data_IF_895230170572
#
_entry.id   IF_895230170572
#
_cell.length_a   1.000
_cell.length_b   1.000
_cell.length_c   1.000
_cell.angle_alpha   90.00
_cell.angle_beta   90.00
_cell.angle_gamma   90.00
#
_symmetry.space_group_name_H-M   'P 1'
#
loop_
_entity.id
_entity.type
_entity.pdbx_description
1 polymer ?
#
# COMPACT_ATOMS: atom_id res chain seq x y z
N UNK A 1 49.99 -21.37 36.06
CA UNK A 1 48.42 -21.05 36.73
C UNK A 1 48.02 -19.89 36.16
N UNK A 2 46.63 -20.64 35.28
CA UNK A 2 46.39 -20.12 33.98
C UNK A 2 45.73 -18.41 33.74
N UNK A 3 45.93 -17.71 33.01
CA UNK A 3 45.65 -16.58 32.59
C UNK A 3 44.82 -17.44 31.08
N UNK A 4 43.73 -16.75 30.36
CA UNK A 4 43.37 -16.36 29.74
C UNK A 4 41.52 -16.39 29.30
N UNK A 5 41.08 -15.09 29.06
CA UNK A 5 40.27 -14.29 28.13
C UNK A 5 38.58 -14.83 28.25
N UNK A 6 37.76 -13.97 28.79
CA UNK A 6 36.17 -13.99 28.22
C UNK A 6 35.90 -14.00 26.97
N UNK A 7 35.51 -14.96 26.40
CA UNK A 7 35.15 -14.86 25.19
C UNK A 7 33.68 -14.19 25.31
N UNK A 8 33.63 -12.62 24.68
CA UNK A 8 32.89 -11.88 24.04
C UNK A 8 32.22 -12.94 23.12
N UNK A 9 30.96 -13.19 22.57
CA UNK A 9 29.61 -13.83 22.37
C UNK A 9 29.49 -12.23 21.33
N UNK A 10 30.18 -11.50 20.81
CA UNK A 10 28.72 -10.66 19.86
C UNK A 10 28.00 -11.56 19.43
N UNK A 11 26.86 -11.71 19.51
CA UNK A 11 25.46 -11.97 18.94
C UNK A 11 25.26 -10.74 17.65
N UNK A 12 26.09 -10.83 16.58
CA UNK A 12 25.59 -10.13 15.19
C UNK A 12 24.02 -10.81 15.30
N UNK A 13 23.30 -9.53 15.34
CA UNK A 13 21.59 -9.01 15.46
C UNK A 13 22.04 -9.22 13.77
N UNK A 14 21.86 -9.71 13.19
CA UNK A 14 21.37 -10.08 11.33
C UNK A 14 19.62 -9.42 11.41
N UNK A 15 20.30 -7.91 11.09
CA UNK A 15 19.01 -7.10 10.97
C UNK A 15 18.47 -7.55 9.79
N UNK A 16 17.26 -8.79 9.59
CA UNK A 16 17.20 -8.60 8.21
C UNK A 16 16.33 -7.39 7.95
N UNK A 17 16.91 -6.77 7.11
CA UNK A 17 16.15 -5.42 6.51
C UNK A 17 14.54 -5.96 5.76
N UNK A 18 13.90 -5.95 6.91
CA UNK A 18 12.91 -6.40 5.56
C UNK A 18 12.66 -5.28 4.65
N UNK A 19 12.49 -5.98 3.20
CA UNK A 19 12.31 -4.92 2.42
C UNK A 19 10.67 -4.28 2.31
N UNK A 20 11.05 -3.27 2.10
CA UNK A 20 9.53 -2.72 2.50
C UNK A 20 9.19 -1.83 1.26
N UNK A 21 7.96 -2.51 0.82
CA UNK A 21 7.78 -1.96 -0.67
C UNK A 21 6.27 -1.00 -0.26
N UNK A 22 6.16 -0.15 -0.69
CA UNK A 22 5.37 1.22 -0.33
C UNK A 22 3.98 1.31 -1.76
N UNK A 23 3.42 0.98 -1.37
CA UNK A 23 1.86 1.76 -2.18
C UNK A 23 1.55 2.66 -2.55
N UNK A 24 0.99 3.95 -2.97
CA UNK A 24 0.63 5.03 -3.48
C UNK A 24 -0.79 4.69 -4.04
N UNK A 25 -1.83 5.50 -4.05
CA UNK A 25 -2.96 5.75 -4.56
C UNK A 25 -3.61 6.93 -4.52
N UNK A 26 -4.14 6.82 -5.79
CA UNK A 26 -4.54 8.47 -6.54
C UNK A 26 -5.84 8.47 -6.69
N UNK A 27 -6.92 9.51 -6.66
CA UNK A 27 -8.13 9.89 -7.01
C UNK A 27 -7.71 10.45 -8.55
N UNK A 28 -6.49 10.90 -8.77
CA UNK A 28 -5.96 11.32 -10.47
C UNK A 28 -5.36 10.17 -11.53
N UNK A 29 -5.12 10.58 -12.34
CA UNK A 29 -4.52 9.99 -13.30
C UNK A 29 -2.89 10.29 -13.40
N UNK A 30 -2.18 9.32 -13.41
CA UNK A 30 -0.61 9.89 -13.69
C UNK A 30 0.25 9.60 -12.79
N UNK A 31 -0.09 9.18 -11.73
CA UNK A 31 0.37 8.78 -10.32
C UNK A 31 1.24 9.86 -9.64
N UNK A 32 0.43 11.39 -10.16
CA UNK A 32 0.84 12.45 -9.19
C UNK A 32 -0.11 13.32 -8.25
N UNK A 33 0.18 13.66 -7.61
CA UNK A 33 -0.32 14.74 -6.79
C UNK A 33 -0.61 14.16 -5.42
N UNK A 34 -1.40 14.31 -4.45
CA UNK A 34 -1.64 13.72 -2.86
C UNK A 34 -2.31 12.47 -3.40
N UNK A 35 -1.66 11.74 -2.56
CA UNK A 35 -2.04 10.20 -2.12
C UNK A 35 -2.46 9.75 -1.18
N UNK A 36 -3.11 8.55 -0.61
CA UNK A 36 -3.02 7.82 0.30
C UNK A 36 -1.52 6.59 0.01
N UNK A 37 -1.24 6.73 0.95
CA UNK A 37 0.45 5.57 1.24
C UNK A 37 -0.13 4.43 2.07
N UNK A 38 0.53 3.51 1.35
CA UNK A 38 0.17 2.17 2.45
C UNK A 38 1.83 1.78 2.40
N UNK A 39 2.28 2.31 3.57
CA UNK A 39 3.45 1.47 3.85
C UNK A 39 3.71 0.51 4.71
N UNK A 40 5.68 0.18 3.83
CA UNK A 40 5.58 -1.63 3.90
C UNK A 40 4.53 -2.91 4.22
N UNK A 41 4.05 -2.10 2.80
CA UNK A 41 2.70 -3.64 2.37
C UNK A 41 3.64 -4.87 1.96
N UNK A 42 2.73 -5.91 2.60
CA UNK A 42 3.26 -7.62 2.09
C UNK A 42 2.83 -7.50 0.72
N UNK A 43 3.63 -8.59 0.42
CA UNK A 43 2.88 -9.12 -0.94
C UNK A 43 1.60 -10.05 -0.86
N UNK A 44 0.95 -10.27 -1.37
CA UNK A 44 -0.70 -10.46 -1.61
C UNK A 44 -1.63 -9.66 -1.02
N UNK A 45 -1.21 -8.54 -0.39
CA UNK A 45 -2.08 -7.94 0.60
C UNK A 45 -2.53 -6.66 -0.41
N UNK A 46 -4.47 -6.84 -0.29
CA UNK A 46 -4.91 -5.92 -1.06
C UNK A 46 -4.59 -4.37 -0.58
N UNK A 47 -4.10 -3.52 -1.32
CA UNK A 47 -4.17 -2.31 -0.65
C UNK A 47 -5.73 -1.44 -1.17
N UNK A 48 -6.39 -1.09 -0.36
CA UNK A 48 -7.87 -0.92 -0.63
C UNK A 48 -7.80 0.61 0.03
N UNK A 49 -8.51 1.81 -0.72
CA UNK A 49 -8.49 3.33 -0.74
C UNK A 49 -10.33 3.31 -0.30
N UNK A 50 -10.76 4.21 0.65
CA UNK A 50 -11.96 4.06 0.69
C UNK A 50 -11.69 5.55 1.63
N UNK A 51 -12.43 6.57 -0.28
CA UNK A 51 -12.52 7.72 0.40
C UNK A 51 -13.57 8.45 0.85
N UNK A 52 -14.47 7.71 1.72
CA UNK A 52 -15.52 8.52 2.44
C UNK A 52 -16.04 7.79 3.19
N UNK A 53 -17.33 8.09 4.35
CA UNK A 53 -17.29 7.00 5.02
C UNK A 53 -18.41 6.05 4.43
N UNK A 54 -18.69 4.87 4.60
CA UNK A 54 -19.55 3.90 3.61
C UNK A 54 -20.30 3.12 5.32
N UNK A 55 -21.20 2.98 5.02
CA UNK A 55 -22.01 2.01 5.62
C UNK A 55 -21.77 0.04 5.55
N UNK A 56 -20.64 0.15 4.41
CA UNK A 56 -20.24 -1.22 4.09
C UNK A 56 -19.30 -1.31 2.45
N UNK A 57 -18.80 -2.29 2.45
CA UNK A 57 -18.03 -2.34 0.89
C UNK A 57 -18.98 -2.14 -0.26
N UNK A 58 -20.25 -2.69 -0.11
CA UNK A 58 -21.16 -2.76 -1.12
C UNK A 58 -21.27 -1.26 -1.24
N UNK A 59 -21.62 -0.61 -0.38
CA UNK A 59 -22.10 1.04 -0.15
C UNK A 59 -21.05 1.35 -0.96
N UNK A 60 -19.88 1.28 -0.44
CA UNK A 60 -18.40 2.19 -1.14
C UNK A 60 -18.09 1.94 -2.24
N UNK A 61 -18.61 0.92 -2.93
CA UNK A 61 -17.88 0.39 -4.70
C UNK A 61 -19.82 1.43 -5.20
N UNK A 62 -20.60 1.35 -4.84
CA UNK A 62 -21.98 1.83 -5.11
C UNK A 62 -21.82 3.25 -5.71
N UNK A 63 -21.47 3.87 -4.45
CA UNK A 63 -20.71 5.17 -4.10
C UNK A 63 -19.61 5.64 -4.72
N UNK A 64 -19.13 4.58 -5.68
CA UNK A 64 -17.92 5.20 -6.28
C UNK A 64 -16.77 5.70 -5.79
N UNK A 65 -16.79 5.61 -4.08
CA UNK A 65 -16.02 6.09 -3.28
C UNK A 65 -14.62 5.12 -2.76
N UNK A 66 -14.45 3.79 -3.80
CA UNK A 66 -13.19 2.96 -3.74
C UNK A 66 -12.91 3.25 -5.30
N UNK A 67 -12.83 4.11 -5.64
CA UNK A 67 -12.30 4.18 -7.30
C UNK A 67 -10.94 4.79 -6.95
N UNK A 68 -10.07 4.19 -7.30
CA UNK A 68 -8.27 4.23 -7.54
C UNK A 68 -8.43 4.85 -9.17
N UNK A 69 -7.97 6.00 -9.51
CA UNK A 69 -7.87 6.43 -10.79
C UNK A 69 -6.09 6.19 -11.34
N UNK A 70 -5.45 6.32 -10.69
CA UNK A 70 -4.15 5.76 -10.77
C UNK A 70 -3.38 4.87 -9.53
N UNK A 71 -2.10 4.02 -9.54
CA UNK A 71 -1.41 3.88 -7.98
C UNK A 71 0.10 3.55 -8.45
N UNK A 72 1.14 3.82 -7.41
CA UNK A 72 2.24 3.89 -7.80
C UNK A 72 2.86 2.79 -6.62
N UNK A 73 3.34 1.88 -7.16
CA UNK A 73 4.54 1.16 -6.23
C UNK A 73 5.71 1.24 -6.38
N UNK A 74 6.13 1.78 -5.87
CA UNK A 74 7.72 1.79 -4.87
C UNK A 74 8.54 0.53 -4.32
N UNK A 75 9.17 0.39 -4.37
CA UNK A 75 9.86 -0.75 -4.57
C UNK A 75 11.48 -0.84 -3.96
N UNK A 76 11.95 -1.63 -3.15
CA UNK A 76 13.68 -1.60 -2.87
C UNK A 76 13.95 -2.17 -3.91
N UNK A 77 14.06 -3.59 -4.25
CA UNK A 77 14.72 -4.39 -4.95
C UNK A 77 13.61 -4.82 -5.80
N UNK A 78 14.02 -4.53 -7.45
CA UNK A 78 13.66 -4.65 -8.53
C UNK A 78 13.71 -6.74 -8.82
N UNK A 79 12.70 -7.06 -9.23
CA UNK A 79 12.62 -8.89 -9.52
C UNK A 79 11.79 -9.30 -10.21
N UNK A 80 11.32 -10.46 -9.95
CA UNK A 80 10.32 -10.68 -10.26
C UNK A 80 8.80 -10.54 -10.27
N UNK A 81 9.00 -9.59 -9.07
CA UNK A 81 7.80 -8.61 -8.59
C UNK A 81 6.34 -8.19 -9.90
N UNK A 82 5.26 -8.01 -9.80
CA UNK A 82 4.37 -7.87 -10.32
C UNK A 82 4.03 -7.33 -9.75
N UNK A 83 2.51 -5.70 -10.09
CA UNK A 83 2.12 -5.07 -9.42
C UNK A 83 0.43 -5.02 -10.62
N UNK A 84 -0.29 -5.29 -9.50
CA UNK A 84 -2.02 -5.56 -9.92
C UNK A 84 -2.64 -4.52 -9.19
N UNK A 85 -3.36 -4.15 -10.50
CA UNK A 85 -4.53 -3.59 -10.47
C UNK A 85 -5.83 -4.32 -10.39
N UNK A 86 -6.37 -3.92 -9.72
CA UNK A 86 -7.68 -5.18 -8.96
C UNK A 86 -9.48 -3.92 -9.57
N UNK A 87 -10.57 -4.90 -10.03
CA UNK A 87 -11.19 -4.40 -10.22
C UNK A 87 -12.20 -5.08 -9.33
N UNK A 88 -13.95 -4.48 -8.93
CA UNK A 88 -14.55 -5.12 -7.94
C UNK A 88 -14.50 -6.83 -8.79
N UNK A 89 -15.08 -7.69 -7.64
CA UNK A 89 -14.66 -9.02 -7.55
C UNK A 89 -16.52 -9.41 -7.47
N UNK A 90 -16.25 -10.36 -8.31
CA UNK A 90 -17.50 -11.45 -8.33
C UNK A 90 -18.48 -11.65 -7.07
N UNK A 91 -17.68 -11.57 -5.87
CA UNK A 91 -18.22 -11.95 -4.08
C UNK A 91 -18.30 -10.10 -3.74
N UNK A 92 -18.11 -9.16 -4.31
CA UNK A 92 -17.70 -7.75 -3.58
C UNK A 92 -18.81 -7.27 -2.80
N UNK A 93 -19.75 -7.81 -2.16
CA UNK A 93 -20.96 -7.72 -1.58
C UNK A 93 -21.32 -8.53 -0.43
N UNK A 94 -20.69 -9.11 0.02
CA UNK A 94 -20.89 -9.39 1.81
C UNK A 94 -20.16 -9.40 2.51
N UNK A 95 -20.40 -8.35 3.14
CA UNK A 95 -19.96 -7.58 4.95
C UNK A 95 -18.38 -8.08 5.34
N UNK A 96 -17.44 -8.61 4.43
CA UNK A 96 -16.27 -8.75 4.95
C UNK A 96 -15.07 -7.74 4.43
N UNK A 97 -13.57 -7.92 4.37
CA UNK A 97 -12.66 -7.06 3.89
C UNK A 97 -13.22 -6.74 3.00
N UNK A 98 -12.93 -5.69 1.97
CA UNK A 98 -12.90 -5.17 0.29
C UNK A 98 -11.49 -6.12 -0.18
N UNK A 99 -12.13 -7.50 -0.59
CA UNK A 99 -11.03 -8.14 -1.45
C UNK A 99 -10.63 -7.86 -3.11
N UNK A 100 -9.41 -7.65 -3.07
CA UNK A 100 -9.19 -7.53 -4.48
C UNK A 100 -9.66 -8.33 -5.68
N UNK A 101 -10.63 -8.15 -6.51
CA UNK A 101 -11.62 -8.73 -6.95
C UNK A 101 -11.04 -9.29 -8.84
N UNK A 102 -11.46 -9.09 -9.91
CA UNK A 102 -10.99 -9.38 -10.90
C UNK A 102 -9.42 -8.60 -11.41
N UNK A 103 -8.51 -9.43 -11.43
CA UNK A 103 -7.50 -8.52 -12.32
C UNK A 103 -7.66 -8.10 -13.60
N UNK A 104 -7.54 -6.45 -13.76
CA UNK A 104 -7.59 -5.41 -14.56
C UNK A 104 -6.34 -5.09 -15.45
N UNK A 105 -5.19 -5.25 -14.05
CA UNK A 105 -4.12 -4.48 -14.58
C UNK A 105 -2.64 -6.38 -14.44
N UNK A 106 -1.60 -6.46 -14.56
CA UNK A 106 -1.00 -6.95 -14.19
C UNK A 106 0.44 -6.24 -14.94
N UNK A 107 1.29 -5.54 -14.26
CA UNK A 107 2.56 -5.10 -14.51
C UNK A 107 3.80 -5.80 -14.17
N UNK A 108 4.96 -6.28 -14.62
CA UNK A 108 6.39 -6.33 -14.25
C UNK A 108 6.99 -5.49 -13.63
N UNK A 109 7.20 -5.02 -12.34
CA UNK A 109 8.35 -4.32 -11.52
C UNK A 109 9.71 -4.00 -12.42
N UNK A 110 10.04 -3.22 -13.10
CA UNK A 110 11.18 -3.21 -13.98
C UNK A 110 11.98 -2.64 -13.19
N UNK A 111 11.43 -1.20 -12.86
CA UNK A 111 12.14 -0.33 -11.68
C UNK A 111 11.47 0.30 -10.48
N UNK A 112 12.37 0.80 -9.81
CA UNK A 112 12.11 1.08 -8.04
C UNK A 112 10.65 1.70 -8.16
N UNK A 113 10.13 2.31 -9.30
CA UNK A 113 8.92 2.59 -9.24
C UNK A 113 8.50 2.54 -10.09
N UNK A 114 7.03 2.07 -10.15
CA UNK A 114 5.61 1.69 -11.47
C UNK A 114 4.54 2.54 -11.09
N UNK A 115 4.13 2.85 -11.87
CA UNK A 115 2.45 3.67 -12.04
C UNK A 115 1.72 2.60 -12.94
N UNK A 116 0.33 2.12 -12.53
CA UNK A 116 -0.22 1.73 -13.32
C UNK A 116 -1.44 2.56 -13.02
N UNK A 117 -2.52 2.92 -14.43
CA UNK A 117 -3.43 3.26 -14.11
C UNK A 117 -5.31 2.78 -14.81
N UNK A 118 -6.37 3.43 -14.91
CA UNK A 118 -7.41 2.76 -14.80
C UNK A 118 -8.74 3.42 -13.77
N UNK A 119 -9.54 2.44 -14.03
CA UNK A 119 -10.51 2.59 -13.10
C UNK A 119 -10.45 1.19 -12.35
N UNK A 120 -9.79 1.57 -11.07
CA UNK A 120 -9.30 0.16 -9.80
C UNK A 120 -10.22 0.15 -8.47
N UNK A 121 -10.55 -0.74 -8.13
CA UNK A 121 -10.70 -0.65 -6.97
C UNK A 121 -10.15 -1.36 -5.32
N UNK A 122 -8.29 -1.89 -6.41
CA UNK A 122 -8.05 -1.76 -5.11
C UNK A 122 -6.36 -2.20 -5.90
N UNK A 123 -5.00 -2.47 -4.66
CA UNK A 123 -4.30 -2.76 -6.04
C UNK A 123 -3.22 -3.38 -5.10
N UNK A 124 -2.43 -4.31 -5.35
CA UNK A 124 -1.23 -5.61 -4.74
C UNK A 124 -0.21 -5.52 -5.64
N UNK A 125 0.78 -6.00 -4.76
CA UNK A 125 1.87 -7.01 -5.33
C UNK A 125 2.35 -8.22 -5.03
N UNK A 126 2.85 -8.61 -5.62
CA UNK A 126 2.91 -10.20 -5.73
C UNK A 126 4.09 -10.85 -6.20
N UNK A 127 4.91 -11.29 -5.75
CA UNK A 127 6.55 -12.11 -5.88
C UNK A 127 5.72 -13.56 -6.79
N UNK A 128 6.06 -14.15 -7.98
CA UNK A 128 5.52 -15.36 -8.38
C UNK A 128 7.21 -16.13 -8.19
N UNK A 129 7.28 -17.44 -6.95
CA UNK A 129 7.64 -17.79 -6.83
C UNK A 129 8.68 -18.62 -7.75
N UNK A 130 9.91 -19.35 -7.90
CA UNK A 130 10.16 -20.05 -9.43
C UNK A 130 9.73 -21.34 -9.07
N UNK A 131 8.99 -21.72 -8.12
CA UNK A 131 8.19 -22.99 -8.42
C UNK A 131 7.03 -23.03 -9.06
N UNK A 132 7.31 -23.54 -10.40
CA UNK A 132 6.33 -23.76 -10.95
C UNK A 132 5.11 -24.66 -11.27
N UNK A 133 5.02 -24.62 -9.76
CA UNK A 133 3.33 -25.57 -8.63
C UNK A 133 2.26 -25.11 -8.44
N UNK A 134 2.52 -23.68 -8.41
CA UNK A 134 1.08 -23.37 -7.55
C UNK A 134 0.65 -22.68 -9.33
N UNK A 135 -0.66 -23.17 -9.43
CA UNK A 135 -1.44 -22.61 -10.35
C UNK A 135 -0.94 -21.15 -10.64
N UNK A 136 -1.32 -21.15 -12.15
CA UNK A 136 -1.33 -18.96 -11.75
C UNK A 136 -2.11 -18.19 -11.62
N UNK A 137 -3.43 -19.18 -11.30
CA UNK A 137 -4.46 -18.55 -10.39
C UNK A 137 -3.78 -18.29 -9.33
N UNK A 138 -3.40 -18.91 -8.05
CA UNK A 138 -3.10 -19.47 -6.65
C UNK A 138 -1.97 -18.07 -7.09
N UNK A 139 -0.81 -17.53 -7.93
CA UNK A 139 0.02 -16.63 -7.26
C UNK A 139 -0.81 -15.26 -7.75
N UNK A 140 -1.48 -14.75 -7.71
CA UNK A 140 -2.14 -13.93 -7.73
C UNK A 140 -3.52 -13.48 -6.69
N UNK A 141 -3.89 -13.83 -6.16
CA UNK A 141 -4.53 -14.06 -5.15
C UNK A 141 -4.47 -13.15 -3.88
N UNK A 142 -4.99 -12.60 -3.70
CA UNK A 142 -4.85 -11.71 -1.91
C UNK A 142 -4.95 -12.21 -0.74
N UNK A 143 -4.58 -12.60 -0.31
CA UNK A 143 -4.32 -13.03 1.28
C UNK A 143 -5.11 -12.52 2.41
N UNK A 144 -5.79 -10.74 2.34
CA UNK A 144 -5.87 -10.48 3.21
C UNK A 144 -6.19 -8.97 2.40
N UNK A 145 -6.70 -7.63 3.08
CA UNK A 145 -6.58 -6.39 3.03
C UNK A 145 -6.20 -5.38 3.80
N UNK A 146 -5.84 -4.46 3.69
CA UNK A 146 -5.72 -2.87 4.45
C UNK A 146 -5.95 -2.04 4.15
N UNK A 147 -6.00 -0.95 4.59
CA UNK A 147 -6.53 0.88 4.88
C UNK A 147 -5.00 1.49 4.80
N UNK A 148 -5.00 2.63 3.97
CA UNK A 148 -3.39 3.51 4.05
C UNK A 148 -3.14 3.77 5.64
N UNK A 149 -2.38 3.71 5.87
CA UNK A 149 -1.65 4.33 7.23
C UNK A 149 -1.25 5.43 6.98
N UNK A 150 -0.54 5.93 5.85
CA UNK A 150 -0.50 7.66 6.01
C UNK A 150 -0.52 8.25 4.44
N UNK A 151 -0.53 9.64 4.45
CA UNK A 151 -1.07 10.51 3.14
C UNK A 151 0.48 10.99 2.91
N UNK A 152 0.50 11.08 1.57
CA UNK A 152 1.12 11.45 0.74
C UNK A 152 0.80 12.58 0.34
N UNK A 153 1.10 14.44 0.31
CA UNK A 153 0.83 15.41 0.15
C UNK A 153 1.64 16.56 0.25
N UNK A 154 2.27 17.46 -1.24
CA UNK A 154 3.36 18.56 -1.50
C UNK A 154 4.35 17.93 -0.91
N UNK A 155 4.76 16.70 -1.43
CA UNK A 155 6.02 15.93 -1.85
C UNK A 155 6.69 15.03 0.13
N UNK A 156 5.55 15.30 0.88
CA UNK A 156 6.09 14.62 2.14
C UNK A 156 5.35 13.67 2.53
N UNK A 157 5.34 13.54 3.64
CA UNK A 157 4.51 11.65 4.30
C UNK A 157 4.06 12.17 5.45
N UNK A 158 2.67 11.94 5.97
CA UNK A 158 2.15 12.39 6.69
C UNK A 158 1.15 10.70 7.56
N UNK A 159 1.96 10.74 8.90
CA UNK A 159 1.00 9.26 9.98
C UNK A 159 -0.11 8.93 10.30
N UNK A 160 -1.05 8.86 9.05
CA UNK A 160 -2.34 8.95 9.80
C UNK A 160 -2.47 7.44 11.49
N UNK A 161 -1.75 6.83 11.46
CA UNK A 161 -1.76 5.72 12.78
C UNK A 161 -1.56 6.70 13.65
N UNK A 162 -0.85 7.78 13.95
CA UNK A 162 -0.39 8.62 15.23
C UNK A 162 -1.06 9.82 15.08
N UNK A 163 -2.12 10.23 13.87
CA UNK A 163 -3.01 11.61 14.26
C UNK A 163 -4.29 11.05 14.82
N UNK A 164 -5.19 11.77 15.30
CA UNK A 164 -6.25 11.47 15.83
C UNK A 164 -7.23 11.31 15.19
N UNK A 165 -8.70 11.07 15.96
CA UNK A 165 -9.57 10.80 14.41
C UNK A 165 -10.21 12.03 13.85
N UNK A 166 -9.84 13.76 14.52
CA UNK A 166 -10.05 14.74 13.57
C UNK A 166 -9.21 14.87 12.46
N UNK A 167 -7.94 14.80 13.08
CA UNK A 167 -6.70 14.81 12.01
C UNK A 167 -6.61 13.88 11.43
N UNK A 168 -7.19 12.68 11.26
CA UNK A 168 -7.23 12.10 10.01
C UNK A 168 -8.15 12.23 9.34
N UNK A 169 -8.93 12.32 9.40
CA UNK A 169 -10.19 13.08 8.80
C UNK A 169 -9.17 14.47 7.40
N UNK A 170 -9.19 15.19 7.95
CA UNK A 170 -8.33 16.21 7.75
C UNK A 170 -7.02 15.76 6.31
N UNK A 171 -6.33 14.90 7.05
CA UNK A 171 -5.35 14.04 6.41
C UNK A 171 -6.00 13.33 5.26
N UNK A 172 -7.30 12.94 4.85
CA UNK A 172 -7.85 12.04 4.60
C UNK A 172 -8.59 13.24 3.04
N UNK A 173 -9.12 14.31 3.68
CA UNK A 173 -9.57 15.43 2.91
C UNK A 173 -8.65 16.25 1.95
N UNK A 174 -7.12 16.34 2.36
CA UNK A 174 -6.33 17.18 2.00
C UNK A 174 -5.62 15.77 0.53
N UNK A 175 -5.52 14.25 0.91
CA UNK A 175 -5.28 13.49 -0.22
C UNK A 175 -6.67 13.13 -1.27
N UNK A 176 -7.68 13.64 -1.41
CA UNK A 176 -8.89 13.88 -2.04
C UNK A 176 -8.72 15.17 -3.10
N UNK A 177 -8.45 16.19 -2.02
CA UNK A 177 -8.73 17.47 -3.04
C UNK A 177 -7.42 18.24 -3.41
N UNK A 178 -6.24 17.81 -2.22
CA UNK A 178 -5.43 18.61 -2.55
C UNK A 178 -5.08 19.76 -1.66
N UNK A 179 -4.40 20.64 -2.14
CA UNK A 179 -3.94 21.68 -1.02
C UNK A 179 -2.87 22.17 -0.01
N UNK A 180 -2.25 22.69 0.74
CA UNK A 180 -1.38 23.24 1.05
C UNK A 180 -1.70 22.35 3.01
N UNK A 181 -0.59 21.92 3.20
CA UNK A 181 -1.05 20.79 4.52
C UNK A 181 -0.85 22.48 5.76
N UNK A 182 -1.82 22.39 6.76
CA UNK A 182 -2.13 22.80 7.75
C UNK A 182 -0.71 22.45 8.50
N UNK A 183 -0.09 23.67 8.86
CA UNK A 183 1.10 23.65 9.86
C UNK A 183 0.88 22.66 11.53
N UNK A 184 -0.41 22.97 11.49
CA UNK A 184 -0.42 21.78 13.37
C UNK A 184 -0.80 20.46 12.70
N UNK A 185 -1.06 20.37 11.88
CA UNK A 185 -0.66 18.58 10.82
C UNK A 185 0.86 18.14 10.43
N UNK A 186 1.96 18.95 10.41
CA UNK A 186 3.30 18.68 10.20
C UNK A 186 4.12 17.87 11.35
N UNK A 187 3.22 17.77 12.66
CA UNK A 187 3.70 17.17 13.91
C UNK A 187 3.52 15.13 13.38
N UNK A 188 2.63 15.37 12.25
CA UNK A 188 2.64 13.87 11.81
C UNK A 188 3.71 13.31 10.67
N UNK A 189 4.32 14.28 10.40
CA UNK A 189 5.20 14.42 9.44
C UNK A 189 6.39 13.10 9.19
N UNK A 190 6.65 12.59 8.24
CA UNK A 190 7.90 11.81 8.59
C UNK A 190 8.53 11.25 7.43
N UNK A 191 9.62 10.44 7.45
CA UNK A 191 10.38 10.12 6.24
C UNK A 191 9.97 8.67 6.05
N UNK A 192 9.47 7.96 4.90
CA UNK A 192 9.14 6.39 4.73
C UNK A 192 11.07 5.82 4.84
N UNK A 193 10.72 4.53 5.24
CA UNK A 193 12.14 3.82 5.10
C UNK A 193 12.08 3.18 3.92
N UNK A 194 13.43 3.46 3.41
CA UNK A 194 13.67 2.84 1.96
C UNK A 194 14.85 2.29 1.60
#
# INVERSE_FOLDING_TARGET
MPSYIPYLLALGALSTSVAADNIYTYTQGGCSGPAFMFKDIDHNICAVTITANASGIADAIARGITTVHSAKLEVQETGKKRFIGWDEGPDSNADGPLQCGTIVKNVHVKKRETCIQGSLHGVSWTEPGDNRKRQASDVYTCTGSTEPNAVFCEGKHYDMDKATPEDKKRLKELALNGGAVPADLAKYEFVPNM
#
